data_IF_012132609520
#
_entry.id   IF_012132609520
#
_cell.length_a   1.000
_cell.length_b   1.000
_cell.length_c   1.000
_cell.angle_alpha   90.00
_cell.angle_beta   90.00
_cell.angle_gamma   90.00
#
_symmetry.space_group_name_H-M   'P 1'
#
loop_
_entity.id
_entity.type
_entity.pdbx_description
1 polymer ?
#
# COMPACT_ATOMS: atom_id res chain seq x y z
N UNK A 1 0.72 21.76 -12.66
CA UNK A 1 1.65 21.45 -11.55
C UNK A 1 3.14 21.84 -12.59
N UNK A 2 3.92 22.50 -11.49
CA UNK A 2 4.84 23.14 -11.91
C UNK A 2 5.82 21.83 -12.33
N UNK A 3 6.34 21.49 -13.60
CA UNK A 3 7.38 20.55 -13.82
C UNK A 3 6.74 19.31 -14.55
N UNK A 4 5.19 19.43 -14.69
CA UNK A 4 4.45 18.20 -15.01
C UNK A 4 5.13 17.62 -16.52
N UNK A 5 4.71 18.58 -17.42
CA UNK A 5 5.15 18.25 -19.16
C UNK A 5 6.79 17.71 -18.74
N UNK A 6 7.75 17.93 -18.38
CA UNK A 6 9.09 17.75 -18.37
C UNK A 6 9.26 16.31 -18.09
N UNK A 7 8.31 16.25 -16.78
CA UNK A 7 8.44 14.77 -16.21
C UNK A 7 8.16 14.10 -17.42
N UNK A 8 6.22 13.83 -17.20
CA UNK A 8 5.85 13.07 -18.93
C UNK A 8 6.43 12.85 -19.78
N UNK A 9 7.15 14.07 -20.51
CA UNK A 9 7.93 13.86 -21.94
C UNK A 9 9.35 12.91 -21.19
N UNK A 10 10.06 13.05 -19.98
CA UNK A 10 10.74 11.94 -19.92
C UNK A 10 10.28 10.51 -19.93
N UNK A 11 9.39 10.59 -18.90
CA UNK A 11 8.77 9.24 -18.75
C UNK A 11 8.42 8.71 -20.12
N UNK A 12 8.12 9.05 -21.39
CA UNK A 12 7.81 9.35 -22.45
C UNK A 12 8.89 8.77 -23.27
N UNK A 13 10.38 9.26 -23.21
CA UNK A 13 11.22 9.21 -23.74
C UNK A 13 12.44 7.91 -23.64
N UNK A 14 12.25 7.49 -24.73
CA UNK A 14 13.58 5.92 -24.64
C UNK A 14 12.49 5.04 -24.14
N UNK A 15 11.17 4.48 -24.33
CA UNK A 15 10.87 3.39 -23.66
C UNK A 15 10.96 2.55 -22.69
N UNK A 16 11.27 3.61 -21.15
CA UNK A 16 11.49 3.70 -20.12
C UNK A 16 10.09 2.83 -19.13
N UNK A 17 9.24 1.92 -19.61
CA UNK A 17 7.77 1.78 -19.40
C UNK A 17 6.91 2.20 -20.28
N UNK A 18 6.18 1.72 -21.13
CA UNK A 18 4.77 2.14 -21.62
C UNK A 18 3.95 2.50 -20.08
N UNK A 19 3.89 3.26 -19.41
CA UNK A 19 3.28 3.78 -18.21
C UNK A 19 1.59 4.90 -18.93
N UNK A 20 0.68 4.16 -18.57
CA UNK A 20 -0.26 5.07 -18.75
C UNK A 20 -1.03 6.38 -18.04
N UNK A 21 -1.27 7.28 -18.14
CA UNK A 21 -1.66 8.28 -17.30
C UNK A 21 -3.43 7.62 -16.50
N UNK A 22 -3.15 7.11 -15.90
CA UNK A 22 -4.38 6.84 -15.20
C UNK A 22 -5.29 7.68 -14.67
N UNK A 23 -6.17 7.86 -14.54
CA UNK A 23 -7.28 8.52 -13.32
C UNK A 23 -6.98 7.52 -12.30
N UNK A 24 -6.95 8.73 -11.05
CA UNK A 24 -6.73 7.86 -9.57
C UNK A 24 -7.21 9.60 -8.90
N UNK A 25 -7.59 9.22 -7.74
CA UNK A 25 -8.30 10.18 -6.54
C UNK A 25 -7.14 11.03 -6.19
N UNK A 26 -7.40 12.75 -5.62
CA UNK A 26 -6.74 13.37 -5.25
C UNK A 26 -7.68 13.16 -3.50
N UNK A 27 -7.53 12.93 -2.48
CA UNK A 27 -7.75 13.14 -1.21
C UNK A 27 -8.23 14.42 -0.56
N UNK A 28 -9.04 15.33 -0.64
CA UNK A 28 -9.16 16.60 -0.24
C UNK A 28 -9.17 16.92 1.30
N UNK A 29 -10.08 15.94 1.40
CA UNK A 29 -10.52 15.94 2.74
C UNK A 29 -10.80 15.12 3.30
N UNK A 30 -10.92 14.66 5.04
CA UNK A 30 -11.76 14.05 5.65
C UNK A 30 -12.20 14.40 6.91
N UNK A 31 -13.34 14.02 7.24
CA UNK A 31 -14.17 14.44 8.82
C UNK A 31 -14.27 12.85 9.62
N UNK A 32 -14.25 13.18 10.55
CA UNK A 32 -14.27 11.73 11.57
C UNK A 32 -15.57 12.04 12.14
N UNK A 33 -16.94 11.37 12.25
CA UNK A 33 -18.37 11.77 12.19
C UNK A 33 -18.57 10.54 13.24
N UNK A 34 -18.95 11.04 14.44
CA UNK A 34 -19.66 9.61 15.62
C UNK A 34 -21.15 10.05 15.43
N UNK A 35 -21.85 9.12 15.03
CA UNK A 35 -23.37 9.82 15.00
C UNK A 35 -23.90 9.85 16.31
N UNK A 36 -23.70 8.63 17.13
CA UNK A 36 -24.15 8.80 18.46
C UNK A 36 -22.66 7.70 19.68
N UNK A 37 -22.41 8.41 20.76
CA UNK A 37 -21.51 7.89 21.51
C UNK A 37 -21.31 6.35 21.58
N UNK A 38 -22.43 5.66 21.35
CA UNK A 38 -22.21 3.73 21.33
C UNK A 38 -22.18 3.20 19.84
N UNK A 39 -21.95 4.04 18.80
CA UNK A 39 -21.73 3.73 17.40
C UNK A 39 -20.73 4.01 16.50
N UNK A 40 -20.24 2.68 16.12
CA UNK A 40 -18.69 3.47 15.07
C UNK A 40 -18.64 4.37 15.18
N UNK A 41 -17.17 5.06 15.08
CA UNK A 41 -16.74 6.43 13.97
C UNK A 41 -16.80 6.07 12.31
N UNK A 42 -17.59 6.88 12.01
CA UNK A 42 -17.36 7.06 10.44
C UNK A 42 -16.47 8.11 9.84
N UNK A 43 -16.10 7.71 8.46
CA UNK A 43 -15.16 8.45 8.19
C UNK A 43 -15.86 9.08 6.60
N UNK A 44 -16.24 10.31 6.81
CA UNK A 44 -16.47 10.99 5.77
C UNK A 44 -15.17 11.60 4.69
N UNK A 45 -14.74 11.20 3.42
CA UNK A 45 -13.90 11.13 2.11
C UNK A 45 -14.42 12.31 1.18
N UNK A 46 -13.88 13.51 1.22
CA UNK A 46 -13.95 14.45 0.25
C UNK A 46 -12.79 14.10 -1.59
N UNK A 47 -13.34 13.65 -2.53
CA UNK A 47 -12.60 12.98 -2.95
C UNK A 47 -12.37 14.57 -4.64
N UNK A 48 -11.07 14.37 -5.40
CA UNK A 48 -10.92 15.37 -6.28
C UNK A 48 -10.13 14.94 -7.69
N UNK A 49 -10.38 14.77 -9.02
CA UNK A 49 -9.79 14.24 -10.41
C UNK A 49 -8.28 14.36 -9.67
N UNK A 50 -7.48 13.27 -10.19
CA UNK A 50 -6.04 13.39 -9.77
C UNK A 50 -5.29 12.41 -11.02
N UNK A 51 -3.66 12.88 -11.88
CA UNK A 51 -3.60 11.90 -13.19
C UNK A 51 -3.00 11.33 -12.12
N UNK A 52 -2.03 9.60 -12.91
CA UNK A 52 -0.75 9.05 -12.45
C UNK A 52 0.07 10.22 -12.49
N UNK A 53 0.35 10.35 -13.13
CA UNK A 53 1.77 11.61 -13.39
C UNK A 53 1.46 12.29 -12.75
N UNK A 54 0.45 13.37 -12.08
CA UNK A 54 0.72 14.31 -11.07
C UNK A 54 0.90 14.07 -9.94
N UNK A 55 0.67 12.41 -9.67
CA UNK A 55 0.92 11.67 -8.33
C UNK A 55 2.42 12.01 -8.66
N UNK A 56 2.91 10.95 -9.74
CA UNK A 56 4.36 10.81 -9.44
C UNK A 56 5.14 12.03 -9.68
N UNK A 57 4.79 12.87 -9.90
CA UNK A 57 5.17 14.31 -9.92
C UNK A 57 5.58 15.30 -8.70
N UNK A 58 4.77 14.77 -7.63
CA UNK A 58 4.82 15.22 -6.54
C UNK A 58 5.02 14.36 -5.46
N UNK A 59 3.74 13.61 -4.89
CA UNK A 59 3.93 12.93 -3.44
C UNK A 59 5.49 11.59 -3.85
N UNK A 60 5.23 10.74 -4.93
CA UNK A 60 6.07 10.30 -5.40
C UNK A 60 8.27 10.46 -5.20
N UNK A 61 8.09 11.69 -5.92
CA UNK A 61 9.18 12.77 -6.26
C UNK A 61 9.64 13.01 -4.52
N UNK A 62 9.12 12.51 -3.53
CA UNK A 62 9.21 13.09 -2.30
C UNK A 62 10.20 11.66 -1.62
N UNK A 63 9.78 10.26 -2.73
CA UNK A 63 10.76 9.10 -1.78
C UNK A 63 12.00 9.06 -2.04
N UNK A 64 12.62 8.92 -0.59
CA UNK A 64 14.10 9.01 -0.74
C UNK A 64 14.90 7.88 -1.30
N UNK A 65 14.48 6.83 -1.46
CA UNK A 65 14.88 5.22 -2.30
C UNK A 65 13.90 5.03 -3.65
N UNK A 66 13.91 6.52 -4.53
CA UNK A 66 13.49 5.99 -5.63
C UNK A 66 14.97 6.01 -6.25
N UNK A 67 15.18 4.73 -6.93
CA UNK A 67 16.44 3.61 -7.42
C UNK A 67 16.14 4.56 -8.63
N UNK A 68 17.41 5.07 -8.68
CA UNK A 68 17.76 5.71 -10.05
C UNK A 68 17.49 5.08 -11.70
N UNK A 69 16.17 4.86 -11.97
CA UNK A 69 15.64 4.94 -12.68
C UNK A 69 16.47 6.25 -13.59
N UNK A 70 17.69 6.42 -13.97
CA UNK A 70 18.27 7.26 -14.63
C UNK A 70 17.10 8.30 -14.72
N UNK A 71 16.56 9.51 -14.04
CA UNK A 71 15.99 10.22 -14.41
C UNK A 71 16.49 11.24 -14.97
N UNK A 72 16.44 12.20 -16.53
CA UNK A 72 16.91 12.96 -17.19
C UNK A 72 17.44 14.10 -15.95
N UNK A 73 18.81 14.67 -15.86
CA UNK A 73 18.86 15.69 -15.26
C UNK A 73 17.86 16.68 -15.11
N UNK A 74 17.06 17.72 -15.76
CA UNK A 74 16.66 18.40 -15.92
C UNK A 74 14.99 17.80 -15.18
N UNK A 75 14.79 16.78 -14.42
CA UNK A 75 13.78 16.35 -13.97
C UNK A 75 13.84 15.95 -12.36
N UNK A 76 15.40 15.48 -12.45
CA UNK A 76 15.70 15.53 -11.16
C UNK A 76 15.65 16.88 -10.53
N UNK A 77 16.74 17.76 -11.38
CA UNK A 77 16.57 19.26 -10.39
C UNK A 77 15.09 20.19 -10.23
N UNK A 78 13.85 19.05 -11.26
CA UNK A 78 12.85 19.66 -11.04
C UNK A 78 12.04 18.96 -9.47
N UNK A 79 12.22 17.68 -9.07
CA UNK A 79 12.11 17.35 -8.10
C UNK A 79 12.91 17.63 -6.72
N UNK A 80 13.72 18.29 -6.82
CA UNK A 80 14.87 18.52 -5.86
C UNK A 80 14.48 19.82 -5.86
N UNK A 81 13.85 20.79 -6.74
CA UNK A 81 13.14 21.81 -6.41
C UNK A 81 11.42 21.38 -5.58
N UNK A 82 11.06 20.51 -5.72
CA UNK A 82 10.11 20.51 -5.15
C UNK A 82 9.98 19.78 -3.67
N UNK A 83 10.98 19.11 -3.34
CA UNK A 83 11.15 18.73 -2.19
C UNK A 83 12.06 19.63 -1.08
N UNK A 84 12.82 20.72 -1.79
CA UNK A 84 13.11 21.86 -0.94
C UNK A 84 11.57 22.99 -0.55
N UNK A 85 11.00 23.03 -1.47
CA UNK A 85 9.58 23.45 -1.16
C UNK A 85 8.39 22.88 -0.04
N UNK A 86 8.95 21.65 0.36
CA UNK A 86 8.12 20.63 1.70
C UNK A 86 8.50 20.84 2.60
N UNK A 87 7.94 21.35 3.62
CA UNK A 87 8.40 21.64 4.36
C UNK A 87 8.45 20.05 5.01
N UNK A 88 9.71 20.17 6.76
CA UNK A 88 10.03 18.82 7.06
C UNK A 88 8.70 18.22 8.02
N UNK A 89 8.25 19.45 8.91
CA UNK A 89 7.18 19.14 9.56
C UNK A 89 6.01 19.86 9.30
N UNK A 90 4.41 18.77 8.62
CA UNK A 90 3.50 19.50 8.22
C UNK A 90 2.82 18.08 8.58
N UNK A 91 1.59 18.54 9.24
CA UNK A 91 0.45 17.94 9.87
C UNK A 91 -0.43 17.35 9.07
N UNK A 92 -0.90 16.03 9.08
CA UNK A 92 -1.80 15.81 7.88
C UNK A 92 -2.90 16.62 7.19
N UNK A 93 -3.43 17.07 7.81
CA UNK A 93 -4.44 18.46 7.78
C UNK A 93 -3.63 19.67 6.41
N UNK A 94 -2.59 19.91 6.82
CA UNK A 94 -1.62 20.30 6.31
C UNK A 94 -1.00 20.21 5.08
N UNK A 95 -0.94 18.54 4.58
CA UNK A 95 -0.67 18.01 3.91
C UNK A 95 -1.54 17.77 2.69
N UNK A 96 -2.83 17.70 3.43
CA UNK A 96 -4.03 17.31 2.14
C UNK A 96 -4.37 19.37 1.51
N UNK A 97 -4.11 19.80 2.41
CA UNK A 97 -4.44 21.70 1.97
C UNK A 97 -3.07 22.06 1.54
N UNK A 98 -2.32 21.54 1.00
CA UNK A 98 -0.89 21.36 -0.43
C UNK A 98 -1.82 21.84 -1.33
N UNK A 99 -1.58 22.40 -2.44
CA UNK A 99 -1.84 22.68 -3.61
C UNK A 99 -0.83 22.03 -4.75
N UNK A 100 0.50 21.83 -3.87
CA UNK A 100 1.55 21.24 -4.38
C UNK A 100 2.25 19.97 -4.33
N UNK A 101 0.82 18.89 -3.60
CA UNK A 101 1.06 17.46 -3.28
C UNK A 101 -0.07 17.34 -4.50
N UNK A 102 -0.06 15.93 -5.11
CA UNK A 102 -1.24 15.50 -5.79
C UNK A 102 -2.32 15.11 -4.42
N UNK A 103 -2.04 14.29 -3.10
CA UNK A 103 -2.71 13.38 -2.52
C UNK A 103 -3.28 12.59 -2.92
N UNK A 104 -2.79 11.69 -3.90
CA UNK A 104 -3.48 10.43 -4.27
C UNK A 104 -3.69 9.48 -3.34
N UNK A 105 -4.89 8.90 -3.41
CA UNK A 105 -5.64 8.04 -2.40
C UNK A 105 -4.99 6.67 -2.77
N UNK A 106 -4.08 5.72 -1.66
CA UNK A 106 -3.79 4.20 -1.99
C UNK A 106 -4.36 3.82 -0.42
N UNK A 107 -4.04 2.15 -0.85
CA UNK A 107 -4.82 1.41 0.35
C UNK A 107 -3.61 0.16 0.53
N UNK A 108 -3.90 0.07 1.85
CA UNK A 108 -2.39 -1.12 2.06
C UNK A 108 -3.94 -2.24 2.84
N UNK A 109 -3.79 -3.46 2.81
CA UNK A 109 -4.86 -4.24 2.87
C UNK A 109 -3.67 -5.91 3.50
N UNK A 110 -3.84 -6.38 4.68
CA UNK A 110 -3.43 -7.42 4.62
C UNK A 110 -4.65 -8.49 4.46
N UNK A 111 -4.78 -9.27 3.59
CA UNK A 111 -5.21 -10.72 3.42
C UNK A 111 -5.20 -11.14 4.45
N UNK A 112 -5.81 -12.13 5.40
CA UNK A 112 -6.23 -12.87 6.23
C UNK A 112 -7.35 -14.02 6.40
N UNK A 113 -6.96 -15.02 6.58
CA UNK A 113 -7.78 -16.31 6.15
C UNK A 113 -8.97 -16.59 7.56
N UNK A 114 -9.70 -17.86 7.56
CA UNK A 114 -10.37 -18.55 8.91
C UNK A 114 -9.47 -19.14 9.92
N UNK A 115 -7.94 -19.22 9.35
CA UNK A 115 -7.24 -19.83 9.96
C UNK A 115 -6.57 -18.45 10.82
N UNK A 116 -6.57 -17.03 10.81
CA UNK A 116 -5.84 -16.35 11.40
C UNK A 116 -4.72 -16.37 10.47
N UNK A 117 -4.35 -17.08 9.75
CA UNK A 117 -3.35 -16.49 8.73
C UNK A 117 -2.90 -15.50 7.64
N UNK A 118 -2.27 -14.51 7.61
CA UNK A 118 -1.98 -13.58 7.00
C UNK A 118 -1.12 -13.37 5.77
N UNK A 119 -1.69 -13.41 4.40
CA UNK A 119 -0.95 -13.71 3.18
C UNK A 119 0.38 -12.26 3.62
N UNK A 120 1.76 -12.66 3.27
CA UNK A 120 2.79 -11.62 3.55
C UNK A 120 3.41 -11.76 1.96
N UNK A 121 3.55 -10.66 0.88
CA UNK A 121 4.30 -10.10 -0.31
C UNK A 121 5.98 -9.56 0.27
N UNK A 122 6.41 -10.35 -1.02
CA UNK A 122 7.92 -9.70 -1.03
C UNK A 122 7.66 -9.49 -2.22
N UNK A 123 8.12 -8.12 -2.56
CA UNK A 123 8.70 -7.69 -4.25
C UNK A 123 9.97 -7.81 -4.37
N UNK A 124 10.30 -8.16 -6.02
CA UNK A 124 11.10 -8.21 -6.63
C UNK A 124 12.27 -7.25 -6.55
N UNK A 125 13.27 -7.78 -6.04
CA UNK A 125 14.78 -6.77 -5.81
C UNK A 125 14.82 -5.87 -6.76
N UNK A 126 14.82 -5.56 -7.91
CA UNK A 126 15.20 -5.11 -9.15
C UNK A 126 13.61 -3.97 -9.17
N UNK A 127 12.67 -3.91 -8.46
CA UNK A 127 11.81 -2.68 -8.38
C UNK A 127 12.37 -1.51 -8.48
N UNK A 128 12.22 -0.36 -8.38
CA UNK A 128 12.85 0.94 -9.04
C UNK A 128 12.17 1.42 -6.90
N UNK A 129 11.26 1.17 -6.98
CA UNK A 129 10.20 1.83 -5.22
C UNK A 129 10.37 0.24 -4.62
N UNK A 130 10.61 0.47 -3.19
CA UNK A 130 10.69 -0.53 -2.68
C UNK A 130 11.11 -2.11 -2.91
N UNK A 131 11.92 -1.70 -4.04
CA UNK A 131 12.47 -3.62 -4.43
C UNK A 131 12.62 -4.40 -3.19
N UNK A 132 12.54 -5.55 -3.11
CA UNK A 132 13.22 -6.74 -2.32
C UNK A 132 12.37 -6.64 -0.43
N UNK A 133 11.79 -5.64 -0.58
CA UNK A 133 10.85 -5.03 0.61
C UNK A 133 9.54 -6.20 1.23
N UNK A 134 8.99 -6.40 2.13
CA UNK A 134 7.72 -6.90 2.70
C UNK A 134 7.10 -6.30 2.42
N UNK A 135 5.86 -6.50 1.97
CA UNK A 135 4.70 -5.17 1.56
C UNK A 135 3.38 -6.43 2.00
N UNK A 136 1.85 -5.48 2.60
CA UNK A 136 0.62 -6.30 2.30
C UNK A 136 0.33 -6.97 1.08
N UNK A 137 -0.61 -7.86 1.41
CA UNK A 137 -0.82 -8.58 0.04
C UNK A 137 -1.68 -7.86 -1.23
N UNK A 138 -2.09 -7.11 -0.35
CA UNK A 138 -3.18 -5.90 -1.55
C UNK A 138 -2.69 -4.62 -1.06
N UNK A 139 -2.23 -4.12 -2.18
CA UNK A 139 -1.91 -2.64 -2.10
C UNK A 139 -2.53 -2.05 -3.97
N UNK A 140 -2.87 -0.55 -3.82
CA UNK A 140 -3.30 0.12 -5.01
C UNK A 140 -3.79 1.28 -4.77
N UNK A 141 -4.11 1.96 -5.50
CA UNK A 141 -4.70 3.41 -5.88
C UNK A 141 -6.25 3.37 -5.99
N UNK A 142 -6.97 4.19 -5.21
CA UNK A 142 -8.38 4.53 -5.35
C UNK A 142 -8.54 5.09 -6.86
N UNK A 143 -9.61 5.10 -7.40
CA UNK A 143 -9.56 5.24 -8.90
C UNK A 143 -11.13 5.55 -9.10
N UNK A 144 -11.10 6.92 -10.21
CA UNK A 144 -12.57 7.20 -10.28
C UNK A 144 -13.43 5.84 -11.20
N UNK A 145 -12.74 4.99 -11.30
CA UNK A 145 -13.61 3.83 -12.10
C UNK A 145 -13.92 3.11 -10.86
N UNK A 146 -13.14 3.35 -9.38
CA UNK A 146 -13.89 2.66 -8.30
C UNK A 146 -15.65 3.18 -8.02
N UNK A 147 -16.28 3.27 -8.75
CA UNK A 147 -17.65 4.35 -8.47
C UNK A 147 -18.59 2.99 -8.76
N UNK A 148 -20.14 3.62 -7.95
CA UNK A 148 -21.54 2.40 -8.22
C UNK A 148 -21.99 3.02 -9.48
N UNK A 149 -21.77 3.77 -10.09
CA UNK A 149 -22.26 4.52 -11.05
C UNK A 149 -21.80 5.74 -11.22
N UNK A 150 -21.65 6.34 -12.61
CA UNK A 150 -21.28 8.28 -13.09
C UNK A 150 -21.93 9.36 -12.05
N UNK A 151 -21.83 10.15 -11.58
CA UNK A 151 -21.62 11.08 -10.74
C UNK A 151 -21.17 10.69 -9.55
N UNK A 152 -21.49 9.52 -9.04
CA UNK A 152 -20.76 9.02 -7.40
C UNK A 152 -19.38 9.14 -7.46
N UNK A 153 -19.56 9.55 -5.82
CA UNK A 153 -17.91 9.81 -5.56
C UNK A 153 -17.15 8.11 -5.52
N UNK A 154 -15.80 8.00 -5.66
CA UNK A 154 -15.05 6.65 -5.49
C UNK A 154 -15.34 6.41 -4.71
N UNK A 155 -15.46 4.83 -4.66
CA UNK A 155 -15.65 4.39 -3.24
C UNK A 155 -14.70 3.55 -3.01
N UNK A 156 -13.70 3.34 -1.89
CA UNK A 156 -12.72 2.63 -1.31
C UNK A 156 -12.45 1.20 -0.81
N UNK A 157 -13.68 0.76 -1.01
CA UNK A 157 -14.37 -0.73 -0.94
C UNK A 157 -14.52 -1.38 -1.97
N UNK A 158 -15.04 -0.57 -3.28
CA UNK A 158 -14.49 -1.15 -4.40
C UNK A 158 -12.93 -1.23 -4.87
N UNK A 159 -12.40 -0.20 -5.03
CA UNK A 159 -10.66 -0.14 -4.95
C UNK A 159 -10.40 -1.46 -4.32
N UNK A 160 -10.39 -1.63 -2.88
CA UNK A 160 -10.17 -3.24 -2.48
C UNK A 160 -10.50 -4.09 -3.07
N UNK A 161 -11.62 -4.54 -3.52
CA UNK A 161 -12.27 -5.67 -4.16
C UNK A 161 -11.52 -5.73 -5.61
N UNK A 162 -11.39 -4.29 -6.40
CA UNK A 162 -10.79 -4.48 -7.35
C UNK A 162 -9.06 -5.24 -7.24
N UNK A 163 -8.39 -4.60 -6.37
CA UNK A 163 -7.05 -4.79 -6.19
C UNK A 163 -6.60 -6.12 -5.42
N UNK A 164 -7.20 -6.21 -5.07
CA UNK A 164 -7.34 -7.74 -4.11
C UNK A 164 -7.72 -8.65 -5.27
N UNK A 165 -8.92 -9.37 -6.64
CA UNK A 165 -8.81 -9.33 -7.79
C UNK A 165 -7.65 -9.31 -8.78
N UNK A 166 -6.75 -8.42 -8.59
CA UNK A 166 -6.41 -7.98 -9.32
C UNK A 166 -4.91 -9.13 -8.96
N UNK A 167 -4.55 -8.67 -8.02
CA UNK A 167 -2.78 -8.94 -7.38
C UNK A 167 -2.95 -10.29 -6.60
N UNK A 168 -4.16 -10.55 -6.26
CA UNK A 168 -4.05 -12.20 -5.58
C UNK A 168 -4.86 -13.20 -5.86
N UNK A 169 -6.05 -12.39 -7.38
CA UNK A 169 -7.12 -13.38 -7.87
C UNK A 169 -8.46 -13.65 -6.74
N UNK A 170 -8.21 -13.32 -5.82
CA UNK A 170 -9.13 -13.43 -4.80
C UNK A 170 -10.28 -12.44 -5.21
N UNK A 171 -11.50 -13.07 -4.67
CA UNK A 171 -12.93 -12.21 -5.06
C UNK A 171 -13.66 -11.91 -3.62
N UNK A 172 -14.04 -10.42 -3.37
CA UNK A 172 -14.02 -10.39 -2.16
C UNK A 172 -15.95 -9.78 -2.52
N UNK A 173 -16.04 -9.60 -1.12
CA UNK A 173 -17.37 -8.89 -0.91
C UNK A 173 -17.22 -7.13 -0.13
N UNK A 174 -17.89 -6.05 0.28
CA UNK A 174 -16.88 -5.15 0.11
C UNK A 174 -17.29 -5.52 2.01
N UNK A 175 -18.35 -6.10 2.35
CA UNK A 175 -17.98 -6.37 4.19
C UNK A 175 -17.03 -7.50 4.49
N UNK A 176 -16.00 -7.62 3.85
CA UNK A 176 -14.87 -8.34 4.13
C UNK A 176 -13.90 -7.13 4.02
N UNK A 177 -14.17 -6.31 3.79
CA UNK A 177 -12.95 -5.42 3.89
C UNK A 177 -13.02 -4.48 5.09
N UNK A 178 -12.16 -3.87 6.24
CA UNK A 178 -12.28 -3.58 7.23
C UNK A 178 -10.86 -2.26 6.88
N UNK A 179 -11.34 -1.27 6.79
CA UNK A 179 -10.49 0.33 7.05
C UNK A 179 -9.78 0.29 8.73
N UNK A 180 -8.89 0.32 9.14
CA UNK A 180 -8.00 0.55 10.58
C UNK A 180 -7.72 2.01 10.75
N UNK A 181 -7.06 2.41 9.64
CA UNK A 181 -7.04 4.30 10.03
C UNK A 181 -6.70 4.53 8.49
N UNK A 182 -7.19 6.01 8.37
CA UNK A 182 -6.64 6.82 7.72
C UNK A 182 -5.15 7.26 8.15
N UNK A 183 -3.79 7.43 7.22
CA UNK A 183 -2.64 7.75 7.83
C UNK A 183 -2.14 8.39 6.53
N UNK A 184 -0.90 8.68 6.69
CA UNK A 184 -0.14 8.91 5.50
C UNK A 184 1.41 8.66 5.89
N UNK A 185 1.63 8.26 4.75
CA UNK A 185 3.21 8.19 4.74
C UNK A 185 4.19 8.91 4.99
N UNK A 186 5.35 8.90 5.64
CA UNK A 186 5.97 10.19 6.67
C UNK A 186 6.76 10.56 5.31
N UNK A 187 7.36 10.20 4.69
CA UNK A 187 8.66 9.88 3.66
C UNK A 187 8.17 10.76 2.46
N UNK A 188 6.58 10.16 2.36
CA UNK A 188 6.34 10.56 0.24
C UNK A 188 4.92 11.75 0.98
N UNK A 189 4.88 11.82 2.12
CA UNK A 189 3.70 13.13 2.34
C UNK A 189 2.19 12.08 2.10
N UNK A 190 2.31 10.86 1.87
CA UNK A 190 1.33 10.48 0.60
C UNK A 190 0.05 9.86 1.63
N UNK A 191 -1.28 10.24 1.35
CA UNK A 191 -2.22 9.68 2.17
C UNK A 191 -2.64 8.27 1.88
N UNK A 192 -3.01 7.33 2.72
CA UNK A 192 -3.02 5.84 2.93
C UNK A 192 -4.16 5.51 3.66
N UNK A 193 -5.05 4.87 2.74
CA UNK A 193 -6.10 3.65 4.06
C UNK A 193 -5.38 2.21 4.90
N UNK A 194 -5.44 2.31 5.96
CA UNK A 194 -4.69 1.36 6.11
C UNK A 194 -5.56 0.17 6.72
N UNK A 195 -5.66 -1.39 6.36
CA UNK A 195 -6.62 -2.45 6.39
C UNK A 195 -6.75 -3.66 6.72
N UNK A 196 -7.25 -4.45 6.52
CA UNK A 196 -7.42 -5.69 6.55
C UNK A 196 -8.99 -6.48 5.10
N UNK A 197 -8.94 -7.24 4.72
CA UNK A 197 -9.67 -8.10 4.20
C UNK A 197 -9.50 -9.44 5.19
N UNK A 198 -11.01 -9.94 5.42
CA UNK A 198 -11.01 -11.07 6.44
C UNK A 198 -11.86 -12.48 5.43
N UNK A 199 -11.32 -13.16 4.68
CA UNK A 199 -11.88 -14.13 4.01
C UNK A 199 -12.75 -15.44 5.74
N UNK A 200 -13.97 -15.74 4.67
CA UNK A 200 -14.61 -16.85 5.11
C UNK A 200 -13.72 -18.32 5.28
N UNK A 201 -12.91 -18.47 4.29
CA UNK A 201 -12.68 -19.77 3.86
C UNK A 201 -10.66 -19.59 3.85
N UNK A 202 -9.87 -20.65 3.86
CA UNK A 202 -8.81 -20.59 3.85
C UNK A 202 -7.78 -20.33 2.51
N UNK A 203 -6.51 -19.78 2.86
CA UNK A 203 -5.85 -18.93 1.88
C UNK A 203 -5.39 -19.77 0.82
N UNK A 204 -5.31 -21.58 1.38
CA UNK A 204 -5.11 -22.85 0.24
C UNK A 204 -6.29 -22.77 -0.59
N UNK A 205 -7.75 -22.42 -0.38
CA UNK A 205 -8.59 -22.84 -0.85
C UNK A 205 -9.02 -21.80 -1.93
N UNK A 206 -8.51 -20.85 -1.43
CA UNK A 206 -8.98 -19.11 -2.27
C UNK A 206 -8.32 -19.00 -3.44
N UNK A 207 -6.79 -19.23 -3.20
CA UNK A 207 -5.40 -18.63 -3.82
C UNK A 207 -5.11 -20.01 -5.18
N UNK A 208 -5.97 -20.52 -5.71
CA UNK A 208 -6.04 -21.16 -7.15
C UNK A 208 -5.13 -20.73 -7.99
N UNK A 209 -5.64 -19.51 -8.43
CA UNK A 209 -4.31 -18.89 -9.15
C UNK A 209 -3.99 -17.44 -9.23
N UNK A 210 -2.78 -16.61 -8.36
CA UNK A 210 -2.07 -16.07 -8.02
C UNK A 210 -2.29 -15.45 -9.76
N UNK A 211 -2.11 -14.65 -10.48
CA UNK A 211 -2.72 -13.86 -11.91
C UNK A 211 -1.40 -13.19 -11.73
N UNK A 212 -1.23 -12.32 -10.66
CA UNK A 212 -0.39 -11.19 -10.50
C UNK A 212 1.34 -11.71 -9.93
N UNK A 213 1.95 -12.25 -11.55
CA UNK A 213 3.19 -12.13 -11.79
C UNK A 213 3.80 -11.19 -11.20
N UNK A 214 3.45 -10.06 -11.61
CA UNK A 214 4.11 -8.78 -12.02
C UNK A 214 4.86 -8.10 -10.68
N UNK A 215 3.93 -7.62 -9.19
CA UNK A 215 4.17 -6.67 -8.36
C UNK A 215 4.91 -7.44 -7.07
N UNK A 216 4.85 -9.11 -6.75
CA UNK A 216 5.19 -9.83 -5.80
C UNK A 216 5.87 -10.91 -6.55
N UNK A 217 7.53 -11.25 -5.77
CA UNK A 217 8.37 -12.80 -5.81
C UNK A 217 7.54 -13.44 -5.49
N UNK A 218 7.67 -13.29 -4.22
CA UNK A 218 7.17 -14.30 -3.68
C UNK A 218 5.92 -13.91 -2.03
N UNK A 219 5.03 -14.69 -2.21
CA UNK A 219 4.32 -15.17 -1.00
C UNK A 219 4.61 -15.92 0.17
N UNK A 220 4.73 -15.43 1.15
CA UNK A 220 4.73 -16.05 2.70
C UNK A 220 3.45 -16.26 3.78
N UNK A 221 2.78 -17.00 4.52
CA UNK A 221 1.95 -16.95 5.15
C UNK A 221 2.81 -16.87 6.80
N UNK A 222 1.85 -15.39 7.53
CA UNK A 222 2.16 -15.40 9.07
C UNK A 222 1.08 -15.31 10.00
N UNK A 223 1.24 -16.72 10.47
CA UNK A 223 -0.05 -16.80 11.38
C UNK A 223 0.04 -15.78 12.79
N UNK A 224 -1.16 -15.32 12.98
CA UNK A 224 -1.33 -14.20 13.98
C UNK A 224 -1.25 -14.04 15.21
N UNK A 225 -1.96 -16.21 15.72
CA UNK A 225 -1.83 -16.06 16.48
C UNK A 225 -0.59 -16.61 17.34
N UNK A 226 0.37 -16.67 16.53
CA UNK A 226 2.16 -16.90 16.95
C UNK A 226 2.51 -15.09 17.04
N UNK A 227 1.78 -14.73 18.20
CA UNK A 227 2.48 -13.08 18.13
C UNK A 227 3.70 -12.84 18.49
N UNK A 228 4.38 -14.24 18.94
CA UNK A 228 5.77 -13.54 19.28
C UNK A 228 6.79 -13.76 17.63
N UNK A 229 6.64 -14.62 16.95
CA UNK A 229 6.57 -14.68 15.10
C UNK A 229 6.20 -13.39 14.42
N UNK A 230 4.94 -12.57 14.84
CA UNK A 230 4.64 -11.74 14.12
C UNK A 230 5.32 -10.43 14.70
N UNK A 231 5.53 -10.26 16.00
CA UNK A 231 6.54 -9.22 16.32
C UNK A 231 8.18 -9.34 16.11
N UNK A 232 8.76 -10.90 15.29
CA UNK A 232 9.78 -10.67 14.91
C UNK A 232 10.04 -10.23 13.57
N UNK A 233 8.96 -10.59 12.90
CA UNK A 233 8.84 -10.71 11.24
C UNK A 233 8.65 -9.04 11.08
N UNK A 234 8.04 -8.14 12.25
CA UNK A 234 7.57 -6.49 12.19
C UNK A 234 8.83 -5.37 12.31
N UNK A 235 9.70 -6.51 13.52
CA UNK A 235 11.30 -5.84 13.77
C UNK A 235 12.00 -5.84 13.08
N UNK A 236 12.61 -7.16 12.62
CA UNK A 236 13.36 -7.41 12.04
C UNK A 236 13.15 -7.52 10.15
N UNK A 237 11.85 -7.68 9.94
CA UNK A 237 11.82 -7.77 8.24
C UNK A 237 11.74 -6.02 7.54
N UNK A 238 12.68 -6.38 6.54
CA UNK A 238 12.42 -5.34 5.72
C UNK A 238 11.13 -4.82 4.84
N UNK A 239 10.32 -4.03 5.89
CA UNK A 239 9.45 -3.69 5.54
C UNK A 239 8.86 -2.10 4.53
N UNK A 240 7.67 -2.36 3.74
CA UNK A 240 7.27 -0.97 2.95
C UNK A 240 6.84 -0.52 4.52
N UNK A 241 6.74 1.08 4.78
CA UNK A 241 6.37 1.43 6.28
C UNK A 241 4.94 1.24 6.13
N UNK A 242 3.93 1.52 5.20
CA UNK A 242 2.51 1.53 5.38
C UNK A 242 2.25 -0.15 5.63
N UNK A 243 2.82 -0.86 5.01
CA UNK A 243 2.57 -2.28 5.26
C UNK A 243 2.79 -2.68 6.44
N UNK A 244 4.15 -2.32 6.82
CA UNK A 244 4.34 -3.02 8.78
C UNK A 244 3.24 -2.12 9.42
N UNK A 245 2.93 -0.72 9.20
CA UNK A 245 1.18 -0.49 9.79
C UNK A 245 0.63 -1.42 9.89
N UNK A 246 0.49 -1.20 8.57
CA UNK A 246 -1.06 -2.36 8.70
C UNK A 246 -1.19 -3.50 9.03
N UNK A 247 -0.03 -4.55 9.05
CA UNK A 247 -0.07 -5.80 10.04
C UNK A 247 -0.26 -5.15 11.39
N UNK A 248 0.36 -4.54 11.87
CA UNK A 248 0.78 -3.95 13.45
C UNK A 248 -0.91 -3.45 13.52
N UNK A 249 -2.21 -3.11 12.45
CA UNK A 249 -3.07 -2.67 13.50
C UNK A 249 -4.07 -3.94 13.09
N UNK A 250 -3.87 -5.09 12.39
CA UNK A 250 -4.55 -6.25 12.44
C UNK A 250 -4.15 -7.18 13.35
N UNK A 251 -2.66 -7.13 13.85
CA UNK A 251 -2.37 -7.82 15.35
C UNK A 251 -3.46 -6.79 16.56
N UNK A 252 -3.38 -5.76 16.67
CA UNK A 252 -4.21 -4.74 17.82
C UNK A 252 -5.20 -5.14 17.20
N UNK A 253 -5.75 -5.09 16.25
CA UNK A 253 -7.30 -5.65 16.55
C UNK A 253 -7.83 -6.97 16.82
N UNK A 254 -7.37 -8.08 16.32
CA UNK A 254 -6.99 -9.60 17.36
C UNK A 254 -7.15 -9.30 18.46
N UNK A 255 -5.12 -9.17 18.98
CA UNK A 255 -4.91 -9.34 20.72
C UNK A 255 -5.12 -8.19 21.08
N UNK A 256 -5.67 -7.16 21.29
CA UNK A 256 -5.72 -5.98 22.14
C UNK A 256 -4.08 -5.72 22.32
N UNK A 257 -3.72 -4.19 22.38
CA UNK A 257 -2.52 -3.48 23.01
C UNK A 257 -1.50 -4.40 23.57
N UNK A 258 -2.04 -4.68 25.01
CA UNK A 258 -1.19 -5.19 25.88
C UNK A 258 -0.57 -6.73 25.09
N UNK A 259 -0.99 -7.55 24.70
CA UNK A 259 -0.13 -8.29 24.13
C UNK A 259 0.65 -8.67 22.99
N UNK A 260 0.49 -7.38 21.78
CA UNK A 260 1.05 -6.98 21.11
C UNK A 260 2.28 -6.36 21.40
N UNK A 261 2.39 -5.57 22.55
CA UNK A 261 3.07 -4.80 23.49
C UNK A 261 4.13 -5.85 23.69
N UNK A 262 3.78 -6.80 24.67
CA UNK A 262 4.21 -7.76 25.27
C UNK A 262 5.24 -8.66 23.98
N UNK A 263 4.68 -8.78 23.45
CA UNK A 263 5.52 -9.87 22.07
C UNK A 263 6.52 -8.71 21.45
N UNK A 264 6.67 -7.52 21.16
CA UNK A 264 7.43 -6.20 20.47
C UNK A 264 8.42 -6.61 21.59
N UNK A 265 8.12 -6.72 22.58
CA UNK A 265 9.18 -6.41 23.72
C UNK A 265 10.13 -7.80 24.01
N UNK A 266 9.91 -8.55 23.36
CA UNK A 266 10.36 -10.34 23.47
C UNK A 266 10.32 -10.55 21.73
N UNK A 267 10.76 -10.19 20.98
CA UNK A 267 10.83 -9.94 19.34
C UNK A 267 12.03 -10.65 19.19
N UNK A 268 12.19 -11.59 18.76
CA UNK A 268 13.50 -12.16 19.02
C UNK A 268 14.35 -12.55 17.36
N UNK A 269 15.23 -12.42 16.57
CA UNK A 269 15.61 -12.27 15.65
C UNK A 269 15.91 -13.99 14.98
N UNK A 270 15.68 -14.73 15.75
CA UNK A 270 15.89 -16.23 14.91
C UNK A 270 14.68 -16.77 15.08
N UNK A 271 13.74 -15.95 15.12
CA UNK A 271 11.92 -16.17 14.92
C UNK A 271 12.02 -15.76 13.47
N UNK A 272 12.33 -14.28 12.90
CA UNK A 272 12.43 -14.06 11.62
C UNK A 272 12.95 -14.81 10.86
N UNK A 273 14.67 -15.35 11.11
CA UNK A 273 14.98 -15.88 10.26
C UNK A 273 14.10 -17.50 9.80
N UNK A 274 13.83 -17.95 11.06
CA UNK A 274 12.85 -18.92 10.75
C UNK A 274 12.15 -19.15 10.61
N UNK A 275 11.27 -18.11 10.10
CA UNK A 275 10.20 -17.82 9.41
C UNK A 275 10.85 -17.68 8.41
N UNK A 276 11.18 -17.31 7.69
CA UNK A 276 11.74 -16.77 6.57
C UNK A 276 12.52 -17.90 6.14
N UNK A 277 12.73 -18.34 6.36
CA UNK A 277 13.37 -20.46 5.44
C UNK A 277 12.12 -21.05 6.17
N UNK A 278 11.13 -20.64 5.87
CA UNK A 278 9.87 -21.72 5.86
C UNK A 278 9.72 -22.03 4.25
N UNK A 279 9.18 -22.68 3.54
CA UNK A 279 9.05 -22.62 2.26
C UNK A 279 7.56 -21.63 1.63
N UNK A 280 8.00 -20.66 1.28
CA UNK A 280 7.26 -19.79 0.79
C UNK A 280 6.09 -20.51 0.29
N UNK A 281 4.89 -20.31 0.21
CA UNK A 281 3.72 -20.85 -0.24
C UNK A 281 3.65 -20.60 -1.82
N UNK A 282 4.01 -19.76 -2.16
CA UNK A 282 3.99 -19.22 -3.89
C UNK A 282 5.43 -18.59 -4.01
N UNK A 283 6.30 -19.29 -5.13
CA UNK A 283 6.91 -18.35 -5.79
C UNK A 283 6.92 -18.28 -6.99
N UNK A 284 6.93 -17.27 -7.88
CA UNK A 284 6.95 -16.78 -8.83
C UNK A 284 8.10 -18.01 -10.10
N UNK A 285 7.13 -18.40 -10.45
CA UNK A 285 8.03 -19.24 -11.90
C UNK A 285 8.70 -18.13 -12.56
N UNK A 286 10.72 -17.77 -12.61
CA UNK A 286 10.64 -17.12 -13.36
C UNK A 286 10.29 -17.35 -15.06
N UNK A 287 9.49 -16.61 -15.38
CA UNK A 287 9.12 -16.89 -17.13
C UNK A 287 10.39 -16.56 -17.72
N UNK A 288 11.13 -17.57 -18.01
CA UNK A 288 12.68 -17.49 -18.78
C UNK A 288 12.13 -16.46 -20.31
N UNK A 289 12.24 -15.52 -20.28
CA UNK A 289 12.03 -14.36 -21.23
C UNK A 289 13.30 -14.92 -22.22
N UNK A 290 13.44 -15.92 -22.77
CA UNK A 290 14.08 -16.41 -23.97
C UNK A 290 13.25 -16.95 -25.07
N UNK A 291 12.59 -16.54 -25.55
CA UNK A 291 12.02 -16.28 -26.98
C UNK A 291 12.49 -14.81 -27.61
#
# INVERSE_FOLDING_TARGET
MPYRETIVEAYSREGFLRLTDGQIVRLESFTLVRPRADEPPEWILSFSPLSYFDFICTNLALTPTFKPVVLPAPVLDALNKHRANVEQKITFREVLDCSCLGNGLTLHLNVIDADNKLLVGRRPKDLPIYGGKLVTSVTGAVSWNDRRCEGVPPDPFLAAVREAREETGITLLKRDVFFYALGMQGDQRHPLLLGAVRLEDRLENVLKTCRDAWENEVFYYLDLDDLDTCAAVLVYGDWIPASAVAVALSLLDQHGYKSVEDAFNRAEQRKYKAWLSRTPWHRRKRWSLLA
#
